data_IF_381585537547
#
_entry.id   IF_381585537547
#
_cell.length_a   1.000
_cell.length_b   1.000
_cell.length_c   1.000
_cell.angle_alpha   90.00
_cell.angle_beta   90.00
_cell.angle_gamma   90.00
#
_symmetry.space_group_name_H-M   'P 1'
#
loop_
_entity.id
_entity.type
_entity.pdbx_description
1 polymer ?
#
# COMPACT_ATOMS: atom_id res chain seq x y z
N UNK A 1 -2.23 -16.48 -12.09
CA UNK A 1 -1.20 -16.73 -10.57
C UNK A 1 -0.50 -15.35 -10.72
N UNK A 2 -0.56 -13.58 -10.28
CA UNK A 2 0.19 -12.64 -10.65
C UNK A 2 0.28 -12.56 -9.45
N UNK A 3 1.55 -12.49 -8.78
CA UNK A 3 2.37 -12.41 -7.69
C UNK A 3 2.65 -11.37 -8.27
N UNK A 4 1.67 -9.48 -7.24
CA UNK A 4 2.04 -8.36 -7.36
C UNK A 4 3.14 -8.52 -5.80
N UNK A 5 4.07 -8.39 -6.53
CA UNK A 5 4.91 -7.80 -5.18
C UNK A 5 4.64 -6.28 -4.85
N UNK A 6 3.71 -6.55 -3.85
CA UNK A 6 3.32 -5.30 -3.16
C UNK A 6 4.40 -4.80 -2.49
N UNK A 7 5.98 -3.60 -2.23
CA UNK A 7 6.40 -4.09 -1.25
C UNK A 7 6.11 -2.48 -0.51
N UNK A 8 5.59 -2.46 0.47
CA UNK A 8 6.05 -1.05 1.39
C UNK A 8 7.21 -0.85 2.00
N UNK A 9 7.69 0.40 1.99
CA UNK A 9 9.05 0.47 2.48
C UNK A 9 8.72 1.44 3.76
N UNK A 10 9.27 0.35 4.88
CA UNK A 10 9.38 1.37 6.07
C UNK A 10 10.76 2.13 6.48
N UNK A 11 11.08 3.54 6.16
CA UNK A 11 11.79 3.57 6.47
C UNK A 11 12.33 4.10 7.88
N UNK A 12 13.16 2.97 8.54
CA UNK A 12 13.88 3.42 9.71
C UNK A 12 15.70 3.03 9.17
N UNK A 13 16.28 3.59 9.34
CA UNK A 13 17.77 4.05 9.28
C UNK A 13 18.69 2.60 9.41
N UNK A 14 18.39 1.67 9.37
CA UNK A 14 18.84 0.00 9.48
C UNK A 14 18.24 -0.60 8.62
N UNK A 15 18.74 -1.86 7.66
CA UNK A 15 17.83 -2.40 6.71
C UNK A 15 17.50 -3.94 6.80
N UNK A 16 15.87 -3.35 7.04
CA UNK A 16 14.55 -4.70 7.72
C UNK A 16 13.66 -4.05 6.64
N UNK A 17 13.45 -5.16 5.98
CA UNK A 17 12.98 -5.23 4.84
C UNK A 17 11.13 -6.97 5.19
N UNK A 18 10.22 -5.60 5.60
CA UNK A 18 8.96 -7.05 5.43
C UNK A 18 8.58 -7.44 4.39
N UNK A 19 8.39 -8.52 3.79
CA UNK A 19 7.29 -8.92 2.59
C UNK A 19 6.04 -9.11 3.30
N UNK A 20 4.81 -8.72 2.35
CA UNK A 20 3.72 -7.73 3.03
C UNK A 20 3.07 -7.69 1.40
N UNK A 21 1.48 -8.43 1.80
CA UNK A 21 0.68 -8.53 0.55
C UNK A 21 -0.61 -7.72 1.33
N UNK A 22 -0.78 -6.37 1.00
CA UNK A 22 -1.57 -5.71 1.64
C UNK A 22 -3.03 -5.99 1.13
N UNK A 23 -3.33 -7.29 0.13
CA UNK A 23 -4.61 -7.89 -0.38
C UNK A 23 -4.90 -9.23 0.44
N UNK A 24 -4.00 -9.43 1.44
CA UNK A 24 -3.54 -11.13 1.97
C UNK A 24 -3.66 -10.54 3.39
N UNK A 25 -4.92 -10.46 4.65
CA UNK A 25 -5.22 -10.49 6.06
C UNK A 25 -4.26 -11.00 6.64
N UNK A 26 -3.79 -12.60 6.30
CA UNK A 26 -3.07 -13.02 7.45
C UNK A 26 -1.95 -12.65 7.09
N UNK A 27 -1.00 -12.32 6.18
CA UNK A 27 -0.09 -11.69 5.57
C UNK A 27 0.31 -9.89 6.10
N UNK A 28 -0.95 -9.36 6.47
CA UNK A 28 -0.86 -7.80 7.23
C UNK A 28 -1.02 -8.05 8.88
N UNK A 29 -1.67 -9.24 8.99
CA UNK A 29 -1.94 -9.69 10.75
C UNK A 29 -0.28 -9.91 11.16
N UNK A 30 0.86 -10.52 10.61
CA UNK A 30 1.43 -11.31 10.59
C UNK A 30 2.85 -10.09 10.81
N UNK A 31 2.47 -9.06 9.59
CA UNK A 31 3.51 -8.00 9.58
C UNK A 31 3.29 -6.99 10.53
N UNK A 32 2.04 -6.22 10.88
CA UNK A 32 2.04 -5.80 11.82
C UNK A 32 2.13 -6.40 13.44
N UNK A 33 2.27 -7.60 13.80
CA UNK A 33 2.91 -8.29 15.13
C UNK A 33 4.04 -8.30 15.10
N UNK A 34 4.75 -8.11 13.69
CA UNK A 34 6.35 -8.40 13.69
C UNK A 34 6.96 -6.41 13.90
N UNK A 35 5.92 -5.87 14.06
CA UNK A 35 6.65 -4.40 14.03
C UNK A 35 5.46 -3.55 15.30
N UNK A 36 5.13 -4.44 16.17
CA UNK A 36 3.99 -4.15 17.16
C UNK A 36 4.44 -3.17 17.97
N UNK A 37 6.08 -2.87 18.32
CA UNK A 37 6.48 -2.13 19.00
C UNK A 37 7.30 -1.23 18.87
N UNK A 38 7.06 -0.95 17.22
CA UNK A 38 7.05 -0.09 16.26
C UNK A 38 6.85 1.40 15.75
N UNK A 39 6.98 2.18 15.95
CA UNK A 39 6.84 4.18 15.40
C UNK A 39 7.78 4.50 14.51
N UNK A 40 6.83 4.51 13.17
CA UNK A 40 7.67 5.16 12.13
C UNK A 40 7.59 6.96 11.97
N UNK A 41 8.57 7.38 11.93
CA UNK A 41 8.75 8.69 10.99
C UNK A 41 7.78 9.25 10.18
N UNK A 42 7.71 8.26 9.31
CA UNK A 42 6.53 8.20 8.31
C UNK A 42 6.71 6.95 7.56
N UNK A 43 5.15 6.83 6.82
CA UNK A 43 4.94 5.49 6.07
C UNK A 43 4.94 5.94 4.38
N UNK A 44 5.26 5.36 3.50
CA UNK A 44 5.32 5.90 2.43
C UNK A 44 4.88 4.71 1.70
N UNK A 45 3.33 4.74 0.82
CA UNK A 45 2.67 3.48 0.33
C UNK A 45 3.20 4.05 -1.12
N UNK A 46 3.62 2.98 -1.54
CA UNK A 46 3.46 3.00 -3.29
C UNK A 46 3.33 1.56 -3.57
N UNK A 47 3.36 1.00 -2.90
CA UNK A 47 2.36 -0.54 -3.58
C UNK A 47 0.90 -0.22 -4.12
N UNK A 48 0.35 -0.52 -5.40
CA UNK A 48 -0.52 -0.31 -6.28
C UNK A 48 -0.60 -0.92 -7.25
N UNK A 49 -2.02 -1.82 -7.78
CA UNK A 49 -2.32 -2.01 -8.64
C UNK A 49 -2.31 -1.06 -9.97
N UNK A 50 -1.41 -0.88 -11.28
CA UNK A 50 -1.15 -0.67 -12.12
C UNK A 50 -1.63 -1.30 -13.23
N UNK A 51 -2.88 -1.00 -14.05
CA UNK A 51 -2.79 -1.90 -15.21
C UNK A 51 -1.96 -1.97 -16.37
N UNK A 52 -1.51 -2.87 -17.05
CA UNK A 52 -0.20 -2.83 -18.39
C UNK A 52 -1.16 -3.16 -19.21
N UNK A 53 -2.45 -3.37 -19.40
CA UNK A 53 -3.16 -3.76 -20.48
C UNK A 53 -4.71 -3.13 -20.46
N UNK A 54 -5.62 -2.60 -21.50
CA UNK A 54 -7.14 -2.16 -21.15
C UNK A 54 -7.22 -3.42 -20.98
N UNK A 55 -7.37 -4.70 -20.94
CA UNK A 55 -7.78 -5.88 -20.20
C UNK A 55 -8.21 -5.40 -18.50
N UNK A 56 -6.48 -5.27 -18.02
CA UNK A 56 -6.70 -5.55 -16.86
C UNK A 56 -7.15 -4.04 -16.08
N UNK A 57 -7.55 -3.28 -16.78
CA UNK A 57 -8.40 -2.42 -16.10
C UNK A 57 -9.33 -2.41 -15.87
N UNK A 58 -9.77 -3.37 -14.87
CA UNK A 58 -11.42 -3.79 -14.04
C UNK A 58 -11.10 -3.06 -12.80
N UNK A 59 -12.79 -2.98 -12.69
CA UNK A 59 -12.78 -2.04 -11.39
C UNK A 59 -12.66 -2.91 -10.45
N UNK A 60 -12.63 -4.01 -10.18
CA UNK A 60 -12.62 -5.38 -9.07
C UNK A 60 -11.01 -5.24 -8.84
N UNK A 61 -10.26 -5.28 -9.90
CA UNK A 61 -8.51 -5.03 -9.89
C UNK A 61 -8.21 -3.76 -9.17
N UNK A 62 -8.83 -2.93 -9.42
CA UNK A 62 -8.37 -1.40 -9.26
C UNK A 62 -8.60 -1.48 -7.56
N UNK A 63 -9.90 -1.97 -7.37
CA UNK A 63 -10.62 -1.77 -6.05
C UNK A 63 -9.85 -2.58 -4.41
N UNK A 64 -9.82 -3.83 -5.15
CA UNK A 64 -8.77 -4.51 -4.47
C UNK A 64 -7.35 -3.85 -4.33
N UNK A 65 -6.74 -3.78 -5.22
CA UNK A 65 -5.07 -3.43 -5.30
C UNK A 65 -5.03 -2.04 -4.72
N UNK A 66 -6.19 -0.87 -4.70
CA UNK A 66 -5.58 0.50 -4.53
C UNK A 66 -6.43 0.68 -3.47
N UNK A 67 -7.90 0.54 -3.18
CA UNK A 67 -8.88 0.77 -2.04
C UNK A 67 -8.65 0.02 -0.86
N UNK A 68 -8.62 -1.57 -1.57
CA UNK A 68 -9.03 -2.25 -0.15
C UNK A 68 -7.88 -2.21 0.32
N UNK A 69 -6.48 -1.98 -0.53
CA UNK A 69 -5.26 -2.43 0.30
C UNK A 69 -5.00 -1.38 0.87
N UNK A 70 -5.40 -0.11 0.29
CA UNK A 70 -4.90 1.39 1.62
C UNK A 70 -5.77 1.40 2.35
N UNK A 71 -6.87 0.74 2.71
CA UNK A 71 -7.28 0.81 3.78
C UNK A 71 -6.98 -0.12 5.09
N UNK A 72 -6.58 -1.41 4.44
CA UNK A 72 -5.59 -1.99 5.26
C UNK A 72 -4.24 -1.84 5.73
N UNK A 73 -3.58 -0.62 5.50
CA UNK A 73 -2.62 -0.03 4.90
C UNK A 73 -2.71 1.16 6.50
N UNK A 74 -4.08 1.59 6.44
CA UNK A 74 -4.49 2.76 7.92
C UNK A 74 -5.11 1.98 8.28
N UNK A 75 -5.23 1.06 8.33
CA UNK A 75 -6.53 0.23 9.74
C UNK A 75 -4.75 -0.53 10.55
N UNK A 76 -3.87 -1.35 9.82
CA UNK A 76 -2.98 -2.03 10.58
C UNK A 76 -1.89 -1.29 10.84
N UNK A 77 -1.27 -0.25 10.46
CA UNK A 77 -0.28 1.08 10.22
C UNK A 77 -0.50 2.53 10.43
N UNK A 78 -1.93 3.08 10.69
CA UNK A 78 -2.07 4.25 10.40
C UNK A 78 -1.68 4.98 11.71
N UNK A 79 -2.20 4.27 12.88
CA UNK A 79 -1.55 5.05 13.96
C UNK A 79 -0.07 4.88 14.76
N UNK A 80 1.04 4.07 13.45
CA UNK A 80 2.01 3.99 13.85
C UNK A 80 3.12 4.68 13.43
N UNK A 81 1.91 6.23 12.82
CA UNK A 81 3.39 7.10 12.32
C UNK A 81 2.11 8.39 12.02
N UNK A 82 2.83 9.37 12.41
CA UNK A 82 2.41 10.88 12.00
C UNK A 82 1.92 11.72 10.74
N UNK A 83 2.69 10.52 9.82
CA UNK A 83 2.92 11.26 8.18
C UNK A 83 2.59 9.55 7.55
N UNK A 84 1.62 9.81 6.56
CA UNK A 84 1.14 9.10 5.81
C UNK A 84 2.03 9.79 4.45
N UNK A 85 2.48 9.08 3.47
CA UNK A 85 2.69 9.50 2.29
C UNK A 85 2.22 8.64 1.19
N UNK A 86 0.56 9.15 0.26
CA UNK A 86 0.13 7.76 -0.37
C UNK A 86 0.37 8.01 -1.86
N UNK A 87 1.37 7.60 -2.72
CA UNK A 87 1.92 7.79 -4.31
C UNK A 87 0.08 7.67 -5.14
N UNK A 88 -0.26 9.01 -5.80
CA UNK A 88 -1.42 8.60 -6.32
C UNK A 88 -1.39 9.18 -7.48
N UNK A 89 -1.92 8.95 -8.38
CA UNK A 89 -2.09 9.28 -9.90
C UNK A 89 -2.55 10.56 -10.34
N UNK A 90 -2.41 11.24 -11.41
CA UNK A 90 -2.61 12.51 -11.89
C UNK A 90 -4.05 12.53 -12.55
N UNK A 91 -4.86 11.16 -12.64
CA UNK A 91 -5.89 10.72 -13.37
C UNK A 91 -6.75 10.72 -12.71
N UNK A 92 -6.94 11.50 -11.24
CA UNK A 92 -8.04 11.46 -10.46
C UNK A 92 -8.31 12.88 -10.49
N UNK A 93 -8.16 13.63 -11.19
CA UNK A 93 -7.80 15.29 -11.33
C UNK A 93 -8.92 15.28 -12.55
N UNK A 94 -9.90 16.36 -12.70
CA UNK A 94 -10.23 16.35 -13.84
C UNK A 94 -9.38 17.09 -14.87
N UNK A 95 -9.20 15.93 -15.67
CA UNK A 95 -8.13 16.40 -16.54
C UNK A 95 -8.25 17.83 -17.54
N UNK A 96 -9.66 18.57 -17.40
CA UNK A 96 -9.74 19.53 -18.27
C UNK A 96 -9.28 20.93 -17.42
N UNK A 97 -8.96 20.66 -16.25
CA UNK A 97 -8.24 21.65 -15.64
C UNK A 97 -6.98 21.62 -14.95
N UNK A 98 -6.51 20.57 -15.97
CA UNK A 98 -4.87 21.06 -15.84
C UNK A 98 -4.07 20.92 -17.14
#
# INVERSE_FOLDING_TARGET
MYRQNQRIYFYYLYNSSISLSLSDQKSIESAAKQVSDEIFDAIVHLAAFVPRTAADDTLDKARLGNIDATINLLTYFGEKSEKIIIGSTAEVYDQSKI
#
